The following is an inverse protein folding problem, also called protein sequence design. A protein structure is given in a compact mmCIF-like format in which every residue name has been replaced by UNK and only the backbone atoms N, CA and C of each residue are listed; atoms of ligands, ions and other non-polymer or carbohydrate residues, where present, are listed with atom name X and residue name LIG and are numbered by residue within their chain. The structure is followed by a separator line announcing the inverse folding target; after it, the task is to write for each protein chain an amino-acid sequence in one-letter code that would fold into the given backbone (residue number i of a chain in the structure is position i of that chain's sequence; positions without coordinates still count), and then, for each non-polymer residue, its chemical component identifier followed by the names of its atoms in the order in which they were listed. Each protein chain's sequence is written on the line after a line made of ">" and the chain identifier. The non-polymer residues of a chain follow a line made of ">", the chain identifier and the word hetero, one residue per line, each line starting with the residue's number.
data_IF_184714535691
#
_entry.id   IF_184714535691
#
_cell.length_a   1.000
_cell.length_b   1.000
_cell.length_c   1.000
_cell.angle_alpha   90.00
_cell.angle_beta   90.00
_cell.angle_gamma   90.00
#
_symmetry.space_group_name_H-M   'P 1'
#
loop_
_entity.id
_entity.type
_entity.pdbx_description
1 polymer ?
#
# COMPACT_ATOMS: atom_id res chain seq x y z
N UNK A 1 2.20 33.26 26.68
CA UNK A 1 2.49 33.49 25.04
C UNK A 1 3.41 31.31 25.10
N UNK A 2 4.20 31.20 26.14
CA UNK A 2 5.08 29.48 25.81
C UNK A 2 4.07 28.72 25.58
N UNK A 3 3.12 28.38 26.06
CA UNK A 3 2.11 27.45 25.76
C UNK A 3 2.09 27.45 24.16
N UNK A 4 1.29 28.71 23.68
CA UNK A 4 1.01 28.83 22.53
C UNK A 4 2.10 28.71 21.02
N UNK A 5 3.29 28.99 21.79
CA UNK A 5 4.16 28.92 20.92
C UNK A 5 4.51 27.19 20.59
N UNK A 6 4.86 26.54 22.10
CA UNK A 6 5.09 25.40 22.16
C UNK A 6 4.07 24.38 21.22
N UNK A 7 2.28 24.81 21.19
CA UNK A 7 1.43 24.19 20.27
C UNK A 7 1.49 24.26 19.00
N UNK A 8 1.75 25.79 18.48
CA UNK A 8 2.29 26.08 17.30
C UNK A 8 3.69 25.27 16.68
N UNK A 9 4.42 24.82 17.55
CA UNK A 9 5.87 24.42 17.09
C UNK A 9 4.80 22.43 16.53
N UNK A 10 4.36 22.12 17.82
CA UNK A 10 3.61 20.69 17.63
C UNK A 10 2.57 20.78 16.73
N UNK A 11 1.86 21.55 16.24
CA UNK A 11 1.08 21.52 15.20
C UNK A 11 1.99 21.51 13.67
N UNK A 12 2.85 22.33 13.48
CA UNK A 12 3.82 22.22 12.30
C UNK A 12 4.99 21.13 12.56
N UNK A 13 5.31 20.64 13.34
CA UNK A 13 5.69 19.40 13.59
C UNK A 13 4.86 18.19 13.19
N UNK A 14 3.65 18.31 13.41
CA UNK A 14 2.98 16.91 13.26
C UNK A 14 2.35 17.20 11.10
N UNK A 15 2.11 18.35 11.18
CA UNK A 15 1.88 18.79 9.41
C UNK A 15 2.65 18.72 8.84
N UNK A 16 4.33 18.89 8.70
CA UNK A 16 5.14 18.52 8.13
C UNK A 16 5.44 16.77 8.24
N UNK A 17 5.35 16.04 9.26
CA UNK A 17 5.35 15.02 9.18
C UNK A 17 4.25 14.07 8.11
N UNK A 18 2.92 14.46 8.61
CA UNK A 18 1.90 14.18 7.72
C UNK A 18 2.32 14.30 6.04
N UNK A 19 2.62 15.74 5.96
CA UNK A 19 3.15 15.70 4.62
C UNK A 19 4.14 15.51 4.06
N UNK A 20 5.08 14.71 4.84
CA UNK A 20 6.10 13.62 4.55
C UNK A 20 5.66 12.04 4.04
N UNK A 21 4.84 11.71 5.09
CA UNK A 21 4.03 10.52 5.00
C UNK A 21 3.06 10.81 3.41
N UNK A 22 2.58 11.95 3.15
CA UNK A 22 1.92 11.76 1.83
C UNK A 22 2.63 11.91 0.88
N UNK A 23 3.80 12.48 0.73
CA UNK A 23 5.04 12.02 -0.42
C UNK A 23 5.34 10.84 -0.42
N UNK A 24 5.76 10.34 0.51
CA UNK A 24 6.72 8.84 0.03
C UNK A 24 5.58 7.71 -0.10
N UNK A 25 4.19 8.02 0.15
CA UNK A 25 3.22 7.38 -0.23
C UNK A 25 2.81 7.29 -1.62
N UNK A 26 2.97 8.28 -2.33
CA UNK A 26 2.73 9.28 -3.43
C UNK A 26 4.07 8.31 -4.04
N UNK A 27 4.98 8.30 -3.44
CA UNK A 27 6.10 8.11 -4.47
C UNK A 27 6.30 6.53 -4.66
N UNK A 28 5.55 5.61 -3.77
CA UNK A 28 5.85 4.45 -3.72
C UNK A 28 4.66 4.03 -5.19
N UNK A 29 3.43 4.56 -4.41
CA UNK A 29 2.44 4.46 -5.92
C UNK A 29 2.71 4.63 -7.48
N UNK A 30 4.13 5.40 -7.58
CA UNK A 30 4.43 5.64 -8.49
C UNK A 30 6.04 4.79 -9.08
N UNK A 31 6.27 3.76 -7.85
CA UNK A 31 7.14 2.98 -8.56
C UNK A 31 6.69 1.41 -9.44
N UNK A 32 7.50 1.25 -10.40
CA UNK A 32 7.13 0.45 -11.15
C UNK A 32 6.63 -0.67 -10.53
N UNK A 33 5.96 -2.29 -11.03
CA UNK A 33 6.15 -2.79 -9.89
C UNK A 33 6.96 -4.02 -10.75
N UNK A 34 7.66 -4.61 -9.89
CA UNK A 34 8.85 -5.48 -10.10
C UNK A 34 7.99 -6.76 -11.12
N UNK A 35 7.66 -6.45 -12.56
CA UNK A 35 7.05 -7.38 -12.81
C UNK A 35 8.27 -8.36 -13.97
N UNK A 36 8.70 -9.63 -13.81
CA UNK A 36 8.93 -10.09 -14.91
C UNK A 36 8.56 -9.93 -16.39
N UNK A 37 9.35 -9.91 -16.89
CA UNK A 37 9.30 -9.56 -18.80
C UNK A 37 8.48 -11.06 -19.55
N UNK A 38 8.21 -12.18 -18.71
CA UNK A 38 7.48 -13.27 -18.68
C UNK A 38 6.21 -13.28 -18.82
N UNK A 39 6.19 -12.18 -17.87
CA UNK A 39 4.72 -11.13 -16.89
C UNK A 39 4.75 -12.53 -15.76
N UNK A 40 3.98 -12.13 -14.87
CA UNK A 40 3.64 -12.80 -13.55
C UNK A 40 2.03 -13.46 -13.62
N UNK A 41 1.76 -13.97 -12.96
CA UNK A 41 0.09 -15.35 -12.83
C UNK A 41 -0.09 -14.84 -11.68
N UNK A 42 -0.93 -14.19 -11.00
CA UNK A 42 -1.69 -14.44 -9.67
C UNK A 42 -2.64 -15.30 -10.08
N UNK A 43 -2.12 -16.21 -9.26
CA UNK A 43 -3.46 -17.55 -8.98
C UNK A 43 -4.14 -16.75 -7.27
N UNK A 44 -5.75 -16.55 -7.41
CA UNK A 44 -6.55 -16.16 -6.44
C UNK A 44 -7.24 -17.22 -6.05
N UNK A 45 -6.40 -17.72 -4.50
CA UNK A 45 -7.69 -19.06 -4.31
C UNK A 45 -9.01 -18.71 -4.26
N UNK A 46 -10.13 -19.66 -3.97
CA UNK A 46 -11.08 -19.57 -3.98
C UNK A 46 -11.33 -19.08 -2.01
N UNK A 47 -11.86 -17.95 -1.32
CA UNK A 47 -12.22 -17.78 -0.28
C UNK A 47 -10.39 -16.91 0.32
N UNK A 48 -9.47 -16.56 -0.61
CA UNK A 48 -8.43 -15.79 -0.14
C UNK A 48 -8.29 -14.00 0.28
N UNK A 49 -8.35 -13.80 1.14
CA UNK A 49 -8.25 -12.60 1.65
C UNK A 49 -6.82 -11.78 0.87
N UNK A 50 -7.53 -10.27 0.60
CA UNK A 50 -6.32 -9.47 0.01
C UNK A 50 -5.25 -9.48 0.94
N UNK A 51 -4.97 -9.96 2.21
CA UNK A 51 -3.99 -9.88 2.77
C UNK A 51 -3.20 -10.87 2.36
N UNK A 52 -3.74 -12.38 2.15
CA UNK A 52 -3.08 -13.57 1.53
C UNK A 52 -2.42 -13.10 0.53
N UNK A 53 -3.42 -12.40 -0.27
CA UNK A 53 -3.19 -12.25 -2.25
C UNK A 53 -1.49 -11.30 -1.83
N UNK A 54 -1.84 -10.44 -1.31
CA UNK A 54 -0.47 -9.18 -1.25
C UNK A 54 0.41 -9.56 -0.31
N UNK A 55 0.56 -10.94 0.48
CA UNK A 55 1.32 -11.19 0.69
C UNK A 55 2.01 -12.08 0.17
N UNK A 56 1.48 -12.88 -1.14
CA UNK A 56 2.36 -13.65 -1.81
C UNK A 56 2.82 -12.82 -2.94
N UNK A 57 2.18 -11.85 -3.71
CA UNK A 57 3.15 -10.47 -3.90
C UNK A 57 3.88 -10.13 -3.79
N UNK A 58 4.18 -9.86 -2.38
CA UNK A 58 5.68 -9.64 -1.55
C UNK A 58 6.57 -10.72 -1.62
N UNK A 59 5.77 -12.04 -1.27
CA UNK A 59 7.58 -13.15 -1.39
C UNK A 59 7.64 -13.22 -2.55
N UNK A 60 6.92 -13.39 -4.06
CA UNK A 60 7.37 -13.11 -4.99
C UNK A 60 8.16 -11.88 -6.07
N UNK A 61 7.97 -10.59 -4.73
CA UNK A 61 9.03 -9.81 -5.14
C UNK A 61 8.37 -8.72 -6.43
N UNK A 62 7.04 -9.01 -6.52
CA UNK A 62 6.22 -8.10 -7.43
C UNK A 62 6.00 -6.64 -6.72
N UNK A 63 5.74 -6.61 -5.60
CA UNK A 63 5.57 -5.59 -4.70
C UNK A 63 6.71 -5.76 -3.89
N UNK A 64 6.90 -4.25 -3.29
CA UNK A 64 8.03 -3.86 -2.55
C UNK A 64 6.85 -3.79 -0.99
N UNK A 65 6.03 -3.21 -0.79
CA UNK A 65 5.66 -2.87 0.03
C UNK A 65 3.93 -3.83 0.64
N UNK A 66 3.86 -4.86 0.89
CA UNK A 66 2.50 -5.44 0.97
C UNK A 66 1.81 -4.86 2.21
N UNK A 67 2.57 -4.75 3.40
CA UNK A 67 0.92 -3.96 4.32
C UNK A 67 0.55 -2.75 3.84
N UNK A 68 1.23 -1.42 2.90
CA UNK A 68 0.53 -0.36 2.33
C UNK A 68 -0.51 -1.26 1.50
N UNK A 69 -0.67 -1.98 0.78
CA UNK A 69 -1.64 -2.50 -0.62
C UNK A 69 -2.88 -2.71 0.47
N UNK A 70 -2.32 -3.45 1.51
CA UNK A 70 -3.22 -4.38 2.58
C UNK A 70 -4.01 -3.08 3.16
N UNK A 71 -3.22 -2.02 4.00
CA UNK A 71 -3.79 -0.43 4.38
C UNK A 71 -4.82 -0.31 3.50
N UNK A 72 -4.37 0.15 2.19
CA UNK A 72 -4.89 0.63 1.04
C UNK A 72 -6.46 0.16 1.21
N UNK A 73 -5.91 -0.97 0.93
CA UNK A 73 -7.55 -2.32 0.64
C UNK A 73 -8.55 -1.88 1.82
N UNK A 74 -8.09 -1.73 2.88
CA UNK A 74 -8.89 -1.46 4.35
C UNK A 74 -9.53 -0.58 3.92
N UNK A 75 -9.15 0.64 3.81
CA UNK A 75 -9.20 2.25 3.92
C UNK A 75 -10.61 2.40 2.36
N UNK A 76 -10.57 1.50 1.22
CA UNK A 76 -10.66 1.54 0.25
C UNK A 76 -12.49 0.05 0.84
N UNK A 77 -12.01 -0.36 1.78
CA UNK A 77 -13.18 -1.42 1.97
C UNK A 77 -13.04 -2.48 0.67
N UNK A 78 -12.02 -2.57 -0.40
CA UNK A 78 -11.69 -3.90 -0.86
C UNK A 78 -11.49 -4.78 -0.56
N UNK A 79 -11.09 -5.48 0.43
CA UNK A 79 -10.60 -6.22 1.52
C UNK A 79 -11.66 -7.62 1.31
N UNK A 80 -13.18 -7.13 1.36
CA UNK A 80 -14.27 -7.94 1.45
C UNK A 80 -14.66 -8.28 -0.42
N UNK A 81 -13.64 -7.37 -1.25
CA UNK A 81 -14.67 -7.60 -2.78
C UNK A 81 -13.85 -8.12 -3.62
N UNK A 82 -12.35 -8.93 -3.37
CA UNK A 82 -11.29 -8.84 -4.24
C UNK A 82 -12.09 -10.66 -4.93
N UNK A 83 -11.98 -10.48 -6.19
CA UNK A 83 -12.86 -11.80 -7.30
C UNK A 83 -11.75 -12.67 -7.66
N UNK A 84 -12.50 -13.94 -7.19
CA UNK A 84 -11.58 -15.11 -7.53
C UNK A 84 -11.26 -14.96 -9.06
N UNK A 85 -9.82 -15.90 -9.64
CA UNK A 85 -9.55 -15.59 -10.79
C UNK A 85 -8.05 -16.05 -10.84
N UNK A 86 -7.47 -16.20 -12.75
CA UNK A 86 -6.34 -15.73 -12.71
C UNK A 86 -6.39 -14.60 -13.26
N UNK A 87 -5.19 -14.01 -12.80
CA UNK A 87 -5.01 -12.68 -13.27
C UNK A 87 -3.41 -12.17 -14.27
N UNK A 88 -3.20 -11.99 -15.21
CA UNK A 88 -2.03 -12.20 -15.99
C UNK A 88 -1.58 -10.55 -15.67
N UNK A 89 -0.08 -10.43 -14.54
CA UNK A 89 -0.27 -9.04 -14.67
C UNK A 89 1.22 -9.25 -15.73
N UNK A 90 1.06 -8.04 -16.76
CA UNK A 90 2.05 -7.54 -17.81
C UNK A 90 2.80 -6.25 -17.66
#
# INVERSE_FOLDING_TARGET
>A
MRVVRVALVLALLAGAGVAWLALEINRLWHEPLNIPAAGYRLQVAPGASLRTVTRTLGQDGVIAHPELLVLFGLIEGADARIKLGEYALT
#
